data_IF_745250533373
#
_entry.id   IF_745250533373
#
_cell.length_a   1.000
_cell.length_b   1.000
_cell.length_c   1.000
_cell.angle_alpha   90.00
_cell.angle_beta   90.00
_cell.angle_gamma   90.00
#
_symmetry.space_group_name_H-M   'P 1'
#
loop_
_entity.id
_entity.type
_entity.pdbx_description
1 polymer ?
#
# COMPACT_ATOMS: atom_id res chain seq x y z
N UNK A 1 -72.16 -24.02 6.46
CA UNK A 1 -70.87 -25.61 5.71
C UNK A 1 -69.87 -24.87 4.79
N UNK A 2 -69.25 -24.43 4.43
CA UNK A 2 -67.67 -24.40 5.08
C UNK A 2 -67.34 -25.70 3.63
N UNK A 3 -66.47 -25.75 2.98
CA UNK A 3 -65.42 -24.12 2.66
C UNK A 3 -64.69 -24.62 1.50
N UNK A 4 -63.81 -23.35 1.18
CA UNK A 4 -62.80 -22.80 0.35
C UNK A 4 -61.88 -23.68 -0.20
N UNK A 5 -61.42 -24.71 -1.33
CA UNK A 5 -60.47 -24.75 -1.76
C UNK A 5 -60.34 -24.58 -3.63
N UNK A 6 -59.58 -24.32 -3.70
CA UNK A 6 -59.65 -23.83 -5.46
C UNK A 6 -58.73 -22.53 -5.49
N UNK A 7 -58.23 -21.61 -5.08
CA UNK A 7 -57.34 -20.49 -4.47
C UNK A 7 -56.07 -20.48 -4.01
N UNK A 8 -54.97 -21.60 -4.40
CA UNK A 8 -53.86 -22.03 -3.66
C UNK A 8 -53.05 -23.51 -4.17
N UNK A 9 -52.88 -23.01 -5.83
CA UNK A 9 -52.16 -23.64 -6.60
C UNK A 9 -51.76 -23.08 -7.67
N UNK A 10 -51.54 -21.90 -7.78
CA UNK A 10 -50.26 -21.26 -8.69
C UNK A 10 -49.72 -19.71 -7.82
N UNK A 11 -48.69 -20.14 -7.20
CA UNK A 11 -47.56 -19.20 -6.99
C UNK A 11 -46.65 -19.40 -5.74
N UNK A 12 -46.58 -20.63 -5.07
CA UNK A 12 -45.57 -20.96 -4.50
C UNK A 12 -43.81 -21.32 -5.72
N UNK A 13 -43.47 -20.13 -6.23
CA UNK A 13 -42.47 -20.24 -6.67
C UNK A 13 -41.72 -19.36 -6.17
N UNK A 14 -41.36 -19.20 -4.55
CA UNK A 14 -40.35 -18.68 -3.90
C UNK A 14 -39.11 -18.25 -4.40
N UNK A 15 -38.99 -16.58 -4.06
CA UNK A 15 -37.80 -16.17 -4.49
C UNK A 15 -36.72 -17.36 -4.40
N UNK A 16 -35.99 -17.52 -5.38
CA UNK A 16 -34.96 -18.49 -5.27
C UNK A 16 -33.92 -18.54 -6.34
N UNK A 17 -33.38 -17.16 -6.62
CA UNK A 17 -31.98 -16.67 -6.75
C UNK A 17 -31.83 -15.25 -6.39
N UNK A 18 -32.12 -14.83 -5.18
CA UNK A 18 -31.31 -13.87 -4.56
C UNK A 18 -30.01 -14.21 -4.34
N UNK A 19 -28.97 -13.43 -5.17
CA UNK A 19 -27.57 -12.83 -4.48
C UNK A 19 -26.86 -13.89 -3.83
N UNK A 20 -25.95 -14.58 -5.00
CA UNK A 20 -24.89 -15.29 -4.79
C UNK A 20 -23.82 -15.42 -5.66
N UNK A 21 -23.45 -13.71 -5.92
CA UNK A 21 -22.28 -13.60 -6.12
C UNK A 21 -21.42 -12.32 -5.81
N UNK A 22 -20.90 -12.14 -4.54
CA UNK A 22 -20.72 -11.09 -3.70
C UNK A 22 -20.09 -11.11 -2.29
N UNK A 23 -20.02 -12.49 -1.95
CA UNK A 23 -19.73 -12.65 -0.54
C UNK A 23 -18.29 -13.73 -0.18
N UNK A 24 -17.21 -13.65 -1.20
CA UNK A 24 -16.18 -14.42 -1.11
C UNK A 24 -14.86 -13.44 -1.00
N UNK A 25 -14.87 -12.73 -0.02
CA UNK A 25 -13.76 -11.66 0.02
C UNK A 25 -13.66 -11.14 1.70
N UNK A 26 -12.72 -11.08 2.49
CA UNK A 26 -12.43 -10.40 3.90
C UNK A 26 -13.10 -8.67 3.62
N UNK A 27 -14.37 -8.42 3.51
CA UNK A 27 -14.55 -6.64 3.44
C UNK A 27 -13.14 -6.39 4.33
N UNK A 28 -12.57 -5.11 4.06
CA UNK A 28 -11.89 -4.18 4.48
C UNK A 28 -12.59 -3.79 5.60
N UNK A 29 -11.89 -3.67 6.75
CA UNK A 29 -12.47 -3.55 8.26
C UNK A 29 -11.59 -1.97 8.01
N UNK A 30 -11.59 -1.03 6.57
CA UNK A 30 -10.99 0.01 6.94
C UNK A 30 -11.73 1.46 6.80
N UNK A 31 -13.04 1.53 6.75
CA UNK A 31 -13.43 2.90 7.41
C UNK A 31 -13.53 2.90 9.44
N UNK A 32 -14.12 2.03 9.62
CA UNK A 32 -14.86 2.29 11.57
C UNK A 32 -13.64 2.21 12.52
N UNK A 33 -12.12 1.01 12.15
CA UNK A 33 -11.13 0.77 12.79
C UNK A 33 -10.32 1.68 12.71
N UNK A 34 -10.08 2.52 11.78
CA UNK A 34 -8.44 3.51 11.16
C UNK A 34 -8.91 4.80 12.36
N UNK A 35 -10.30 5.04 12.96
CA UNK A 35 -10.37 6.49 13.14
C UNK A 35 -9.89 6.64 14.88
N UNK A 36 -10.02 5.35 15.08
CA UNK A 36 -9.65 5.26 17.34
C UNK A 36 -8.34 5.10 17.22
N UNK A 37 -7.45 5.03 16.21
CA UNK A 37 -6.22 5.05 16.84
C UNK A 37 -5.42 6.40 16.41
N UNK A 38 -4.42 6.67 17.54
CA UNK A 38 -3.53 7.77 16.97
C UNK A 38 -2.83 7.28 16.30
N UNK A 39 -2.39 8.67 15.26
CA UNK A 39 -1.19 8.24 14.31
C UNK A 39 0.10 7.85 14.51
N UNK A 40 0.24 7.79 15.90
CA UNK A 40 1.93 7.31 16.53
C UNK A 40 1.76 5.79 16.63
N UNK A 41 0.43 5.29 16.90
CA UNK A 41 -0.35 3.57 16.87
C UNK A 41 0.04 3.33 15.23
N UNK A 42 -0.89 3.65 14.37
CA UNK A 42 -0.78 3.20 13.04
C UNK A 42 0.59 3.55 12.37
N UNK A 43 1.54 4.52 12.92
CA UNK A 43 3.20 4.39 12.72
C UNK A 43 4.07 3.25 13.02
N UNK A 44 3.53 2.80 14.18
CA UNK A 44 3.92 1.33 15.20
C UNK A 44 3.79 0.18 14.84
N UNK A 45 2.15 0.33 14.20
CA UNK A 45 1.46 -0.83 13.46
C UNK A 45 2.35 -1.12 11.93
N UNK A 46 2.97 0.01 11.15
CA UNK A 46 3.25 -0.34 9.76
C UNK A 46 4.76 -0.61 10.01
N UNK A 47 5.43 0.25 10.91
CA UNK A 47 6.84 -0.28 10.97
C UNK A 47 6.81 -2.14 11.36
N UNK A 48 6.76 -2.80 12.35
CA UNK A 48 5.99 -3.87 13.05
C UNK A 48 5.92 -4.74 11.77
N UNK A 49 4.78 -4.17 10.82
CA UNK A 49 4.63 -5.50 9.62
C UNK A 49 5.57 -4.75 8.45
N UNK A 50 6.74 -3.59 8.19
CA UNK A 50 7.37 -3.76 7.29
C UNK A 50 8.91 -4.09 7.89
N UNK A 51 8.88 -4.58 9.09
CA UNK A 51 10.22 -5.57 9.59
C UNK A 51 10.30 -6.50 9.49
N UNK A 52 8.79 -7.46 8.90
CA UNK A 52 8.31 -8.57 8.48
C UNK A 52 8.28 -8.78 6.96
N UNK A 53 7.78 -8.29 6.69
CA UNK A 53 7.22 -8.09 4.65
C UNK A 53 8.07 -6.83 4.61
N UNK A 54 9.18 -6.41 3.94
CA UNK A 54 9.85 -5.19 3.32
C UNK A 54 9.29 -4.86 2.54
N UNK A 55 9.54 -3.31 2.28
CA UNK A 55 8.30 -2.79 1.08
C UNK A 55 9.62 -3.05 -0.18
N UNK A 56 8.88 -3.52 -1.32
CA UNK A 56 9.61 -3.84 -2.25
C UNK A 56 9.15 -2.13 -3.50
N UNK A 57 9.91 -1.19 -3.46
CA UNK A 57 9.24 -0.42 -4.74
C UNK A 57 9.87 -0.65 -6.15
N UNK A 58 8.39 -0.41 -6.97
CA UNK A 58 8.85 -0.61 -8.73
C UNK A 58 9.81 0.18 -9.45
N UNK A 59 10.22 1.52 -8.99
CA UNK A 59 10.83 2.62 -9.94
C UNK A 59 11.54 3.45 -9.12
N UNK A 60 12.61 4.07 -9.42
CA UNK A 60 13.41 4.85 -8.66
C UNK A 60 14.46 5.22 -9.60
N UNK A 61 14.17 6.46 -9.59
CA UNK A 61 15.13 7.66 -10.79
C UNK A 61 16.65 7.81 -9.94
N UNK A 62 17.17 7.36 -8.97
CA UNK A 62 18.41 7.24 -9.02
C UNK A 62 19.69 7.04 -9.76
N UNK A 63 19.11 6.13 -10.88
CA UNK A 63 20.09 5.72 -11.37
C UNK A 63 20.36 7.17 -12.78
N UNK A 64 18.73 7.60 -12.89
CA UNK A 64 18.72 8.97 -13.61
C UNK A 64 19.37 10.22 -13.18
N UNK A 65 19.21 10.52 -12.06
CA UNK A 65 19.77 10.92 -10.70
C UNK A 65 21.24 11.03 -10.80
N UNK A 66 21.88 9.87 -10.90
CA UNK A 66 23.71 9.53 -10.72
C UNK A 66 24.36 10.25 -12.37
N UNK A 67 23.31 9.62 -13.51
CA UNK A 67 23.41 10.23 -14.49
C UNK A 67 23.55 11.52 -15.18
N UNK A 68 23.03 12.57 -14.47
CA UNK A 68 22.95 13.65 -14.32
C UNK A 68 23.51 14.54 -13.59
N UNK A 69 24.18 14.29 -12.63
CA UNK A 69 25.42 14.92 -11.66
C UNK A 69 26.50 14.58 -11.60
N UNK A 70 26.83 13.00 -11.73
CA UNK A 70 28.02 12.65 -11.27
C UNK A 70 28.24 11.73 -13.23
N UNK A 71 27.47 12.18 -14.09
CA UNK A 71 27.68 11.20 -15.22
C UNK A 71 27.85 9.90 -15.38
N UNK A 72 27.26 9.30 -14.79
CA UNK A 72 27.17 8.02 -14.48
C UNK A 72 28.82 7.21 -13.61
N UNK A 73 29.84 8.47 -12.99
CA UNK A 73 30.72 7.94 -12.93
C UNK A 73 30.76 7.31 -11.45
N UNK A 74 30.41 5.94 -10.87
CA UNK A 74 29.81 5.50 -9.37
C UNK A 74 31.31 5.88 -8.38
N UNK A 75 32.39 5.91 -8.92
CA UNK A 75 33.56 6.24 -7.86
C UNK A 75 33.56 8.00 -7.49
N UNK A 76 32.60 8.76 -7.94
CA UNK A 76 32.28 9.99 -7.34
C UNK A 76 31.12 10.24 -6.84
N UNK A 77 30.19 8.69 -6.55
CA UNK A 77 28.90 8.35 -5.77
C UNK A 77 29.34 8.01 -4.12
N UNK A 78 29.30 8.12 -3.33
CA UNK A 78 29.36 8.19 -2.11
C UNK A 78 27.60 7.03 -1.30
N UNK A 79 27.55 6.27 -1.83
CA UNK A 79 26.89 5.48 -1.15
C UNK A 79 26.00 5.47 0.17
N UNK A 80 27.13 5.94 1.57
CA UNK A 80 27.14 6.26 2.71
C UNK A 80 26.67 7.29 3.36
N UNK A 81 26.62 8.32 1.91
CA UNK A 81 26.42 9.41 2.67
C UNK A 81 24.51 9.79 2.73
N UNK A 82 24.64 10.43 3.79
CA UNK A 82 23.18 11.15 3.58
C UNK A 82 23.01 12.08 2.94
N UNK A 83 22.63 12.09 1.34
CA UNK A 83 22.41 13.16 0.49
C UNK A 83 21.63 14.10 0.74
N UNK A 84 20.78 14.39 2.02
CA UNK A 84 20.42 15.79 2.31
C UNK A 84 21.52 16.55 2.48
N UNK A 85 22.62 16.90 2.62
CA UNK A 85 23.75 17.33 3.58
C UNK A 85 24.89 17.22 2.16
N UNK A 86 24.96 16.46 1.23
CA UNK A 86 25.72 16.92 -0.09
C UNK A 86 25.73 17.37 -1.41
N UNK A 87 26.00 18.70 -1.30
CA UNK A 87 25.16 19.35 -2.93
C UNK A 87 26.40 18.14 -3.92
N UNK A 88 25.68 18.12 -5.16
CA UNK A 88 24.65 18.60 -5.69
C UNK A 88 23.55 18.36 -5.35
N UNK A 89 22.97 16.99 -4.73
CA UNK A 89 22.09 16.27 -4.60
C UNK A 89 21.01 16.70 -3.34
N UNK A 90 22.37 17.65 -2.17
CA UNK A 90 20.82 18.55 -1.56
C UNK A 90 19.96 19.40 -1.67
N UNK A 91 20.39 20.20 -3.08
CA UNK A 91 19.72 21.38 -3.63
C UNK A 91 19.20 21.08 -4.84
N UNK A 92 19.10 19.55 -4.99
CA UNK A 92 17.86 18.76 -6.29
C UNK A 92 16.31 18.60 -5.32
N UNK A 93 15.79 19.25 -6.20
CA UNK A 93 14.40 18.93 -5.89
C UNK A 93 13.99 17.02 -6.06
N UNK A 94 14.66 17.15 -7.40
CA UNK A 94 14.92 15.22 -8.07
C UNK A 94 15.60 14.32 -6.83
N UNK A 95 16.16 14.38 -6.39
CA UNK A 95 17.29 13.69 -5.16
C UNK A 95 16.49 13.32 -3.72
N UNK A 96 15.68 12.15 -4.07
CA UNK A 96 14.72 11.68 -2.90
C UNK A 96 15.77 10.20 -2.26
N UNK A 97 16.56 9.64 -3.18
CA UNK A 97 17.10 7.78 -2.92
C UNK A 97 18.28 8.39 -2.32
N UNK A 98 18.70 7.50 -1.14
CA UNK A 98 19.57 7.15 -0.34
C UNK A 98 19.71 6.40 0.54
N UNK A 99 20.96 5.34 0.97
CA UNK A 99 20.80 4.32 1.47
C UNK A 99 20.53 4.63 3.59
N UNK A 100 20.49 6.24 3.18
CA UNK A 100 19.87 6.55 4.96
C UNK A 100 18.91 6.56 5.28
N UNK A 101 18.07 7.03 3.69
CA UNK A 101 16.81 7.35 3.95
C UNK A 101 15.81 6.25 3.70
N UNK A 102 16.60 5.28 2.33
CA UNK A 102 16.21 3.62 2.32
C UNK A 102 16.07 2.64 3.74
N UNK A 103 17.26 2.81 4.13
CA UNK A 103 16.87 1.81 5.87
C UNK A 103 15.84 3.01 6.19
N UNK A 104 15.74 4.26 6.70
CA UNK A 104 14.83 4.32 7.23
C UNK A 104 13.29 4.67 7.28
N UNK A 105 13.33 4.06 5.92
CA UNK A 105 12.10 3.66 5.05
C UNK A 105 11.11 2.23 5.20
N UNK A 106 12.31 1.63 5.59
CA UNK A 106 12.03 -0.07 5.56
C UNK A 106 11.74 -0.65 4.20
N UNK A 107 12.42 0.06 3.45
CA UNK A 107 12.63 -0.49 2.21
C UNK A 107 13.65 -1.76 1.97
N UNK A 108 13.00 -2.84 1.43
CA UNK A 108 14.10 -3.60 1.47
C UNK A 108 14.03 -4.38 0.17
N UNK A 109 13.71 -3.64 -0.97
CA UNK A 109 13.83 -4.01 -2.46
C UNK A 109 13.31 -3.20 -3.53
N UNK A 110 14.01 -2.99 -4.53
CA UNK A 110 13.40 -1.68 -5.62
C UNK A 110 14.19 -2.37 -7.23
#
# INVERSE_FOLDING_TARGET
CGGHSGVWTASVIILSIGTWVGKVGPRPADGETAHLTSPRERLETVRQVLSEVPLIDGHNDLPWNIRNFVHNQLAEFDFDKDLRQVAPWSKSAWSQTDLVRLRQGMVGGQ
#
